data_IF_994462579224
#
_entry.id   IF_994462579224
#
_cell.length_a   1.000
_cell.length_b   1.000
_cell.length_c   1.000
_cell.angle_alpha   90.00
_cell.angle_beta   90.00
_cell.angle_gamma   90.00
#
_symmetry.space_group_name_H-M   'P 1'
#
loop_
_entity.id
_entity.type
_entity.pdbx_description
1 polymer ?
#
# COMPACT_ATOMS: atom_id res chain seq x y z
N UNK A 1 21.69 12.70 8.85
CA UNK A 1 21.54 11.46 7.88
C UNK A 1 20.34 10.65 8.07
N UNK A 2 19.06 10.14 7.51
CA UNK A 2 17.73 9.80 8.01
C UNK A 2 18.24 8.48 8.55
N UNK A 3 18.10 8.19 9.45
CA UNK A 3 18.56 6.53 10.22
C UNK A 3 17.14 5.87 9.84
N UNK A 4 16.70 4.59 9.49
CA UNK A 4 15.60 3.93 9.54
C UNK A 4 15.47 2.69 10.03
N UNK A 5 16.24 2.67 11.05
CA UNK A 5 16.31 1.32 11.85
C UNK A 5 15.01 0.56 12.51
N UNK A 6 14.92 -0.81 12.20
CA UNK A 6 13.24 -0.80 12.70
C UNK A 6 12.16 -0.49 11.81
N UNK A 7 12.05 0.42 11.28
CA UNK A 7 10.91 1.04 10.50
C UNK A 7 10.76 1.03 8.96
N UNK A 8 9.49 1.05 8.26
CA UNK A 8 9.24 0.68 7.39
C UNK A 8 9.02 1.62 6.09
N UNK A 9 10.13 2.18 5.49
CA UNK A 9 9.74 3.47 4.88
C UNK A 9 9.57 3.20 3.33
N UNK A 10 8.66 4.34 2.89
CA UNK A 10 8.39 3.95 1.36
C UNK A 10 8.47 5.12 0.63
N UNK A 11 10.05 4.14 -0.30
CA UNK A 11 10.30 5.01 -1.11
C UNK A 11 9.32 5.38 -2.25
N UNK A 12 8.99 5.91 -2.65
CA UNK A 12 8.33 6.94 -3.38
C UNK A 12 9.60 7.23 -4.40
N UNK A 13 9.61 7.01 -5.36
CA UNK A 13 10.61 7.81 -6.54
C UNK A 13 10.23 9.28 -6.42
N UNK A 14 10.05 9.90 -5.82
CA UNK A 14 9.67 11.63 -5.45
C UNK A 14 10.55 12.33 -5.59
N UNK A 15 11.68 11.81 -6.47
CA UNK A 15 13.02 13.26 -5.93
C UNK A 15 13.01 13.48 -7.62
N UNK A 16 12.38 13.00 -8.58
CA UNK A 16 12.83 13.90 -9.69
C UNK A 16 11.74 15.21 -10.07
N UNK A 17 12.63 15.88 -10.25
CA UNK A 17 11.69 17.07 -10.75
C UNK A 17 10.49 16.97 -11.97
N UNK A 18 10.90 16.23 -12.18
CA UNK A 18 9.81 15.26 -13.53
C UNK A 18 8.62 14.70 -12.63
N UNK A 19 8.30 14.33 -11.50
CA UNK A 19 7.19 13.51 -10.83
C UNK A 19 6.87 12.54 -11.65
N UNK A 20 7.54 11.25 -11.47
CA UNK A 20 6.94 10.00 -11.51
C UNK A 20 7.57 8.50 -10.21
N UNK A 21 6.64 9.61 -9.57
CA UNK A 21 6.84 8.56 -8.13
C UNK A 21 5.65 7.69 -8.49
N UNK A 22 5.65 5.96 -8.68
CA UNK A 22 4.85 5.33 -8.58
C UNK A 22 4.54 4.31 -7.26
N UNK A 23 3.96 3.88 -6.67
CA UNK A 23 3.70 2.89 -5.99
C UNK A 23 2.34 2.37 -5.37
N UNK A 24 2.71 0.70 -5.92
CA UNK A 24 1.51 0.09 -5.91
C UNK A 24 1.73 -1.08 -4.84
N UNK A 25 0.96 -1.21 -4.00
CA UNK A 25 0.79 -2.25 -2.51
C UNK A 25 0.22 -3.59 -2.75
N UNK A 26 0.62 -4.64 -2.61
CA UNK A 26 -0.43 -5.78 -2.87
C UNK A 26 -1.30 -5.96 -1.34
N UNK A 27 -2.57 -5.98 -1.65
CA UNK A 27 -3.40 -5.67 -0.36
C UNK A 27 -4.09 -7.42 -0.92
N UNK A 28 -5.29 -7.39 -0.29
CA UNK A 28 -6.52 -8.70 -0.08
C UNK A 28 -7.72 -8.42 -0.16
N UNK A 29 -8.85 -8.73 -1.21
CA UNK A 29 -9.89 -8.90 -0.57
C UNK A 29 -10.35 -9.43 0.61
N UNK A 30 -9.59 -10.32 1.57
CA UNK A 30 -10.03 -10.89 3.13
C UNK A 30 -9.89 -9.66 3.47
N UNK A 31 -11.35 -9.68 4.41
CA UNK A 31 -11.83 -8.48 5.58
C UNK A 31 -13.10 -7.38 4.70
N UNK A 32 -12.87 -6.62 3.50
CA UNK A 32 -13.13 -5.63 3.21
C UNK A 32 -14.24 -6.46 2.21
N UNK A 33 -14.17 -7.49 1.39
CA UNK A 33 -14.90 -7.83 0.48
C UNK A 33 -15.21 -9.37 1.04
N UNK A 34 -14.37 -10.28 1.59
CA UNK A 34 -14.49 -11.51 1.94
C UNK A 34 -13.94 -11.87 3.22
N UNK A 35 -15.14 -12.48 3.88
CA UNK A 35 -14.50 -13.51 5.38
C UNK A 35 -13.83 -14.73 5.24
N UNK A 36 -13.20 -14.97 6.06
CA UNK A 36 -11.97 -16.29 5.95
C UNK A 36 -11.88 -16.27 7.68
N UNK A 37 -12.45 -17.58 8.25
CA UNK A 37 -12.31 -17.81 9.45
C UNK A 37 -10.58 -18.40 9.39
N UNK A 38 -10.39 -17.62 10.97
CA UNK A 38 -8.49 -17.98 11.57
C UNK A 38 -8.02 -17.36 10.78
N UNK A 39 -8.17 -16.10 9.87
CA UNK A 39 -7.71 -14.29 9.09
C UNK A 39 -7.92 -13.21 9.69
N UNK A 40 -8.34 -13.24 10.68
CA UNK A 40 -8.83 -11.74 11.85
C UNK A 40 -7.72 -11.07 11.57
N UNK A 41 -5.97 -11.27 11.87
CA UNK A 41 -5.29 -10.34 11.41
C UNK A 41 -4.93 -10.10 10.38
N UNK A 42 -5.15 -11.02 9.38
CA UNK A 42 -4.52 -10.48 7.82
C UNK A 42 -5.99 -9.75 7.13
N UNK A 43 -6.65 -9.96 7.75
CA UNK A 43 -8.42 -9.46 7.73
C UNK A 43 -8.65 -7.76 7.30
N UNK A 44 -7.47 -7.53 8.83
CA UNK A 44 -7.97 -6.14 9.23
C UNK A 44 -6.41 -5.60 9.21
N UNK A 45 -5.50 -6.23 8.82
CA UNK A 45 -3.88 -5.98 8.24
C UNK A 45 -3.80 -5.34 6.89
N UNK A 46 -4.28 -6.20 5.89
CA UNK A 46 -3.93 -6.45 4.39
C UNK A 46 -5.07 -5.07 4.47
N UNK A 47 -6.44 -5.10 4.58
CA UNK A 47 -7.09 -3.94 4.18
C UNK A 47 -6.74 -2.52 4.38
N UNK A 48 -6.19 -2.46 5.58
CA UNK A 48 -5.62 -1.11 6.17
C UNK A 48 -4.60 -0.51 4.97
N UNK A 49 -3.85 -1.17 4.36
CA UNK A 49 -3.44 -0.88 3.05
C UNK A 49 -3.85 0.27 2.56
N UNK A 50 -5.44 -0.27 1.54
CA UNK A 50 -6.14 0.91 1.38
C UNK A 50 -5.72 1.90 2.00
N UNK A 51 -6.48 2.21 2.77
CA UNK A 51 -6.68 4.04 3.61
C UNK A 51 -5.12 4.36 3.72
N UNK A 52 -4.11 3.64 4.03
CA UNK A 52 -2.60 3.95 3.94
C UNK A 52 -2.35 4.46 2.84
N UNK A 53 -2.55 3.94 1.59
CA UNK A 53 -2.16 4.47 0.82
C UNK A 53 -3.59 5.57 -0.05
N UNK A 54 -4.11 5.64 0.04
CA UNK A 54 -5.57 7.13 -0.04
C UNK A 54 -4.94 8.72 0.71
N UNK A 55 -4.33 7.74 2.07
CA UNK A 55 -3.52 9.17 2.82
C UNK A 55 -2.42 9.38 1.93
N UNK A 56 -1.33 8.86 1.86
CA UNK A 56 -0.32 8.89 0.87
C UNK A 56 -0.70 9.73 -0.46
N UNK A 57 -1.69 9.17 -1.16
CA UNK A 57 -1.78 9.61 -2.35
C UNK A 57 -2.91 11.20 -2.23
N UNK A 58 -3.22 11.18 -1.29
CA UNK A 58 -3.27 12.89 -1.08
C UNK A 58 -2.27 13.61 -0.86
N UNK A 59 -1.32 13.42 0.36
CA UNK A 59 -0.34 13.63 0.73
C UNK A 59 0.60 14.24 -0.38
N UNK A 60 0.76 13.62 -1.22
CA UNK A 60 1.92 13.62 -2.26
C UNK A 60 1.30 13.66 -3.71
N UNK A 61 0.19 13.32 -3.68
CA UNK A 61 -0.25 13.79 -5.35
C UNK A 61 -0.24 15.42 -5.82
N UNK A 62 0.45 16.21 -5.29
CA UNK A 62 0.50 17.29 -5.43
C UNK A 62 1.99 17.65 -6.44
N UNK A 63 3.25 16.55 -6.04
CA UNK A 63 4.34 16.25 -6.21
C UNK A 63 4.30 15.02 -7.74
N UNK A 64 3.55 14.66 -8.11
CA UNK A 64 3.03 14.31 -9.43
C UNK A 64 2.97 12.60 -8.23
N UNK A 65 3.28 11.95 -7.57
CA UNK A 65 2.97 10.92 -6.72
C UNK A 65 2.03 10.46 -6.96
N UNK A 66 1.69 9.10 -7.70
CA UNK A 66 0.69 7.91 -7.16
C UNK A 66 1.10 6.76 -5.83
N UNK A 67 -0.23 6.68 -4.82
CA UNK A 67 -0.29 5.42 -4.46
C UNK A 67 -1.48 4.41 -4.59
N UNK A 68 -1.57 3.49 -4.99
CA UNK A 68 -2.30 2.88 -5.28
C UNK A 68 -2.19 0.99 -4.13
N UNK A 69 -3.66 0.60 -4.16
CA UNK A 69 -3.94 -0.57 -3.32
C UNK A 69 -4.25 -1.41 -4.54
N UNK A 70 -3.81 -3.02 -4.41
CA UNK A 70 -4.23 -3.59 -5.52
C UNK A 70 -4.93 -4.83 -4.56
N UNK A 71 -6.21 -5.06 -4.69
CA UNK A 71 -6.76 -5.94 -3.85
C UNK A 71 -7.07 -7.47 -4.78
N UNK A 72 -6.17 -8.63 -5.24
CA UNK A 72 -6.25 -9.67 -5.69
C UNK A 72 -7.18 -10.70 -4.58
N UNK A 73 -8.04 -11.76 -5.15
CA UNK A 73 -8.64 -12.79 -4.36
C UNK A 73 -7.42 -13.79 -4.06
N UNK A 74 -7.48 -14.72 -3.62
CA UNK A 74 -7.11 -16.25 -3.49
C UNK A 74 -6.71 -16.70 -4.93
N UNK A 75 -4.76 -16.49 -5.59
CA UNK A 75 -4.66 -16.48 -6.64
C UNK A 75 -3.70 -17.50 -6.42
N UNK A 76 -3.36 -18.57 -7.47
CA UNK A 76 -2.16 -19.83 -7.58
C UNK A 76 -1.20 -19.00 -7.53
N UNK A 77 -0.19 -19.34 -7.02
CA UNK A 77 1.50 -19.27 -6.32
C UNK A 77 2.33 -19.81 -7.47
N UNK A 78 3.31 -19.96 -7.97
CA UNK A 78 4.41 -20.62 -8.54
C UNK A 78 5.17 -21.20 -7.16
#
# INVERSE_FOLDING_TARGET
>A
MFSFHNRVALVSGAGSPDGIGRTVNIESITGPLVGIDGTSACATAKPAISAMARAVALESGRDGITCNAVQPGRIATA
#
